data_IF_340781133603
#
_entry.id   IF_340781133603
#
_cell.length_a   1.000
_cell.length_b   1.000
_cell.length_c   1.000
_cell.angle_alpha   90.00
_cell.angle_beta   90.00
_cell.angle_gamma   90.00
#
_symmetry.space_group_name_H-M   'P 1'
#
loop_
_entity.id
_entity.type
_entity.pdbx_description
1 polymer ?
#
# COMPACT_ATOMS: atom_id res chain seq x y z
N UNK A 1 -2.53 9.72 17.32
CA UNK A 1 -2.70 8.40 17.31
C UNK A 1 -1.66 7.43 18.41
N UNK A 2 -2.59 7.08 18.90
CA UNK A 2 -1.43 6.06 19.64
C UNK A 2 -0.79 4.79 19.22
N UNK A 3 0.14 4.04 19.39
CA UNK A 3 0.77 2.85 18.54
C UNK A 3 0.43 1.61 19.05
N UNK A 4 0.22 1.09 18.53
CA UNK A 4 -0.26 -0.75 18.86
C UNK A 4 1.39 -1.22 18.91
N UNK A 5 1.41 -1.47 20.59
CA UNK A 5 2.45 -2.24 20.89
C UNK A 5 2.10 -3.66 21.05
N UNK A 6 2.98 -4.89 20.84
CA UNK A 6 2.85 -5.82 20.83
C UNK A 6 4.17 -6.40 21.99
N UNK A 7 4.17 -7.09 23.16
CA UNK A 7 4.64 -7.29 23.95
C UNK A 7 5.35 -9.62 23.54
N UNK A 8 6.52 -9.53 23.08
CA UNK A 8 7.28 -10.78 22.71
C UNK A 8 7.09 -11.34 24.59
N UNK A 9 7.14 -13.15 24.22
CA UNK A 9 6.89 -13.83 25.34
C UNK A 9 8.07 -13.70 25.64
N UNK A 10 9.43 -12.93 25.59
CA UNK A 10 10.42 -12.91 26.25
C UNK A 10 10.53 -11.85 27.01
N UNK A 11 10.20 -10.57 26.43
CA UNK A 11 9.60 -9.63 27.22
C UNK A 11 8.69 -9.82 28.03
N UNK A 12 7.11 -10.36 28.28
CA UNK A 12 6.45 -10.86 29.07
C UNK A 12 7.50 -11.49 30.37
N UNK A 13 7.90 -12.13 30.16
CA UNK A 13 8.85 -13.78 31.52
C UNK A 13 9.52 -12.67 32.21
N UNK A 14 10.01 -12.22 31.61
CA UNK A 14 11.17 -11.30 32.29
C UNK A 14 10.43 -10.10 32.93
N UNK A 15 9.50 -9.29 32.53
CA UNK A 15 8.84 -8.39 32.85
C UNK A 15 8.52 -8.23 34.31
N UNK A 16 7.55 -9.23 34.58
CA UNK A 16 7.20 -9.95 35.53
C UNK A 16 8.14 -10.11 37.13
N UNK A 17 9.27 -10.84 35.83
CA UNK A 17 10.26 -10.43 37.56
C UNK A 17 10.80 -8.78 38.18
N UNK A 18 10.68 -8.15 36.92
CA UNK A 18 11.66 -6.54 37.28
C UNK A 18 10.50 -5.61 37.66
N UNK A 19 9.44 -5.57 36.53
CA UNK A 19 8.09 -4.54 37.06
C UNK A 19 7.23 -5.12 37.38
N UNK A 20 6.71 -4.01 38.72
CA UNK A 20 5.01 -4.46 39.00
C UNK A 20 4.04 -4.23 37.52
N UNK A 21 3.21 -4.74 38.24
CA UNK A 21 1.81 -4.56 36.92
C UNK A 21 1.55 -2.82 36.14
N UNK A 22 1.89 -2.44 37.52
CA UNK A 22 1.06 -0.61 37.47
C UNK A 22 2.62 -0.35 36.55
N UNK A 23 3.75 -0.27 36.97
CA UNK A 23 5.04 0.00 36.53
C UNK A 23 5.41 -0.71 34.86
N UNK A 24 4.94 -1.73 34.48
CA UNK A 24 4.63 -2.38 33.14
C UNK A 24 3.50 -1.60 32.09
N UNK A 25 2.68 -1.03 33.02
CA UNK A 25 1.36 -0.58 32.48
C UNK A 25 1.64 0.81 31.61
N UNK A 26 2.41 1.76 32.75
CA UNK A 26 2.80 2.82 32.71
C UNK A 26 3.81 2.51 31.36
N UNK A 27 4.72 1.71 31.53
CA UNK A 27 5.79 1.89 30.42
C UNK A 27 5.02 1.43 29.18
N UNK A 28 4.11 0.82 28.97
CA UNK A 28 3.15 0.52 27.76
C UNK A 28 2.67 1.84 27.01
N UNK A 29 1.97 2.67 28.06
CA UNK A 29 1.12 3.85 28.11
C UNK A 29 2.34 5.19 27.28
N UNK A 30 3.50 4.65 27.79
CA UNK A 30 4.50 5.93 27.91
C UNK A 30 5.16 5.45 25.78
N UNK A 31 5.29 4.19 25.85
CA UNK A 31 5.88 3.96 24.65
C UNK A 31 4.60 3.86 23.18
N UNK A 32 3.22 3.73 23.97
CA UNK A 32 2.61 4.16 22.92
C UNK A 32 2.38 5.02 22.56
N UNK A 33 2.45 6.36 23.16
CA UNK A 33 2.46 7.66 22.99
C UNK A 33 3.70 8.30 22.43
N UNK A 34 4.63 7.66 22.64
CA UNK A 34 5.91 7.93 22.33
C UNK A 34 7.14 6.97 21.89
N UNK A 35 6.65 6.59 20.36
CA UNK A 35 7.44 5.06 20.04
C UNK A 35 8.87 5.15 19.91
N UNK A 36 9.40 6.36 19.94
CA UNK A 36 10.65 6.65 19.23
C UNK A 36 11.37 7.18 20.56
N UNK A 37 10.78 6.67 21.57
CA UNK A 37 11.63 7.33 22.78
C UNK A 37 12.62 6.49 23.28
N UNK A 38 13.92 6.85 24.03
CA UNK A 38 15.05 5.57 23.95
C UNK A 38 16.20 5.93 23.00
N UNK A 39 17.19 4.95 22.84
CA UNK A 39 18.31 5.60 21.84
C UNK A 39 18.74 4.79 21.38
N UNK A 40 18.68 5.05 20.15
CA UNK A 40 18.63 3.89 18.94
C UNK A 40 20.09 3.42 19.04
N UNK A 41 19.85 2.05 18.47
CA UNK A 41 21.42 1.12 18.67
C UNK A 41 21.24 1.39 17.22
N UNK A 42 22.89 2.41 17.21
CA UNK A 42 23.22 2.13 15.77
C UNK A 42 24.06 0.87 15.11
N UNK A 43 23.31 0.97 13.91
CA UNK A 43 23.49 -0.18 13.16
C UNK A 43 22.56 -1.59 13.50
N UNK A 44 21.65 -1.50 13.97
CA UNK A 44 20.69 -2.53 14.12
C UNK A 44 19.75 -2.67 13.53
N UNK A 45 19.18 -1.37 12.60
CA UNK A 45 18.14 -1.52 12.11
C UNK A 45 16.89 -0.98 12.67
N UNK A 46 16.88 -0.42 13.49
CA UNK A 46 15.18 0.34 14.50
C UNK A 46 15.68 -0.32 15.86
N UNK A 47 16.56 -0.76 16.58
CA UNK A 47 15.87 -0.95 17.89
C UNK A 47 16.84 -0.15 18.65
N UNK A 48 15.82 -0.39 19.58
CA UNK A 48 16.05 1.02 20.83
C UNK A 48 16.27 0.63 22.06
N UNK A 49 17.23 1.63 23.39
CA UNK A 49 17.54 0.76 24.11
C UNK A 49 16.28 2.25 24.90
N UNK A 50 15.26 2.07 25.70
CA UNK A 50 14.62 3.14 26.51
C UNK A 50 15.37 2.56 28.53
N UNK A 51 15.58 3.59 28.61
CA UNK A 51 16.08 3.89 30.08
C UNK A 51 14.76 3.81 30.91
N UNK A 52 13.86 2.76 31.71
CA UNK A 52 12.76 3.00 32.67
C UNK A 52 13.05 3.13 33.99
N UNK A 53 12.55 4.37 34.43
CA UNK A 53 12.60 4.23 36.02
C UNK A 53 11.56 4.39 36.61
N UNK A 54 10.82 3.55 37.61
CA UNK A 54 9.74 3.65 38.18
C UNK A 54 10.09 4.76 39.33
N UNK A 55 9.06 5.65 39.45
CA UNK A 55 8.78 6.84 40.54
C UNK A 55 8.32 6.31 41.55
N UNK A 56 8.51 6.29 42.86
CA UNK A 56 7.62 5.54 43.81
C UNK A 56 8.13 4.25 44.23
N UNK A 57 8.55 4.20 45.63
CA UNK A 57 8.92 2.84 46.47
C UNK A 57 10.15 2.75 46.14
N UNK A 58 11.22 2.68 47.43
CA UNK A 58 12.79 2.27 47.45
C UNK A 58 12.98 0.77 46.72
N UNK A 59 13.46 0.62 45.19
CA UNK A 59 14.22 -0.12 44.69
C UNK A 59 14.46 -0.07 43.18
N UNK A 60 13.71 1.55 42.61
CA UNK A 60 14.10 1.42 41.42
C UNK A 60 15.54 2.02 40.85
N UNK A 61 16.50 1.06 41.13
CA UNK A 61 17.85 0.62 40.19
C UNK A 61 17.09 0.59 38.47
N UNK A 62 16.79 2.03 38.19
CA UNK A 62 16.45 1.80 36.72
C UNK A 62 15.91 0.49 35.42
N UNK A 63 15.41 -0.27 35.14
CA UNK A 63 15.49 -0.98 34.17
C UNK A 63 15.47 -0.66 32.58
N UNK A 64 15.79 -1.54 31.73
CA UNK A 64 16.07 -1.18 30.10
C UNK A 64 15.30 -2.28 29.83
N UNK A 65 14.09 -1.41 28.81
CA UNK A 65 13.15 -2.19 27.83
C UNK A 65 14.24 -1.97 26.43
N UNK A 66 14.20 -3.00 26.22
CA UNK A 66 14.69 -2.93 24.69
C UNK A 66 13.66 -3.31 23.59
N UNK A 67 13.12 -2.09 22.10
CA UNK A 67 11.96 -2.30 21.44
C UNK A 67 12.10 -2.24 19.86
N UNK A 68 11.53 -2.75 19.38
CA UNK A 68 12.28 -2.35 17.67
C UNK A 68 10.76 -1.20 17.49
N UNK A 69 11.17 -0.59 16.88
CA UNK A 69 10.11 0.43 16.12
C UNK A 69 10.94 1.03 14.85
N UNK A 70 9.98 0.87 13.70
CA UNK A 70 10.43 1.45 12.17
C UNK A 70 9.68 2.13 12.12
N UNK A 71 8.34 2.38 11.82
CA UNK A 71 7.64 3.52 11.32
C UNK A 71 6.31 3.29 11.95
N UNK A 72 5.21 4.60 11.84
CA UNK A 72 3.77 4.38 12.20
C UNK A 72 2.93 3.10 12.14
N UNK A 73 3.68 2.57 10.89
CA UNK A 73 2.81 1.37 9.71
C UNK A 73 2.77 0.69 10.72
N UNK A 74 3.99 0.12 11.39
CA UNK A 74 4.55 -1.22 11.74
C UNK A 74 4.24 -1.39 13.49
N UNK A 75 3.15 -2.37 13.95
CA UNK A 75 3.24 -2.19 15.62
C UNK A 75 5.07 -1.72 16.10
N UNK A 76 4.76 -1.35 16.98
CA UNK A 76 6.12 -1.39 18.15
C UNK A 76 6.16 -2.84 18.99
N UNK A 77 7.74 -3.63 19.03
CA UNK A 77 7.89 -4.83 19.61
C UNK A 77 8.51 -4.35 20.61
N UNK A 78 8.30 -5.07 21.94
CA UNK A 78 8.95 -4.88 22.95
C UNK A 78 9.50 -6.08 23.04
N UNK A 79 10.97 -6.09 22.67
CA UNK A 79 11.31 -7.65 22.16
C UNK A 79 12.18 -8.20 23.71
N UNK A 80 12.73 -7.02 24.82
CA UNK A 80 13.25 -7.56 26.18
C UNK A 80 13.54 -6.64 27.19
N UNK A 81 13.70 -6.62 28.00
CA UNK A 81 13.72 -5.81 29.26
C UNK A 81 14.90 -6.67 30.41
N UNK A 82 15.60 -5.68 31.24
CA UNK A 82 16.60 -5.92 32.15
C UNK A 82 17.33 -5.38 33.22
N UNK A 83 17.74 -5.56 34.05
CA UNK A 83 18.02 -4.47 35.07
C UNK A 83 19.31 -3.77 34.95
N UNK A 84 19.61 -2.73 35.83
CA UNK A 84 20.84 -2.32 35.12
C UNK A 84 22.11 -2.29 35.55
N UNK A 85 22.03 -3.95 36.33
CA UNK A 85 23.64 -4.60 36.17
C UNK A 85 23.81 -5.62 35.34
N UNK A 86 22.94 -5.95 34.26
CA UNK A 86 22.94 -6.54 33.25
C UNK A 86 23.63 -5.81 31.88
N UNK A 87 24.56 -5.44 31.83
CA UNK A 87 25.23 -4.67 30.54
C UNK A 87 25.19 -5.44 29.07
N UNK A 88 24.18 -4.85 28.71
CA UNK A 88 24.44 -5.21 26.87
C UNK A 88 25.23 -4.56 25.97
N UNK A 89 26.47 -4.68 26.03
CA UNK A 89 27.46 -4.24 24.97
C UNK A 89 27.28 -4.90 23.37
N UNK A 90 26.48 -4.47 22.67
CA UNK A 90 27.02 -5.01 21.34
C UNK A 90 28.12 -5.02 20.34
N UNK A 91 28.60 -5.81 20.38
CA UNK A 91 29.89 -5.96 19.16
C UNK A 91 29.10 -5.73 18.13
N UNK A 92 30.12 -5.49 16.73
CA UNK A 92 29.97 -4.85 15.22
C UNK A 92 29.00 -5.96 14.96
N UNK A 93 29.65 -7.10 15.03
CA UNK A 93 28.97 -8.37 14.78
C UNK A 93 27.62 -8.92 15.12
N UNK A 94 27.39 -8.46 16.21
CA UNK A 94 26.41 -8.97 16.49
C UNK A 94 25.04 -7.45 16.42
N UNK A 95 25.68 -6.62 16.80
CA UNK A 95 24.55 -5.72 15.91
C UNK A 95 24.19 -6.09 14.14
N UNK A 96 25.37 -6.41 13.57
CA UNK A 96 24.80 -6.54 11.92
C UNK A 96 24.13 -7.75 11.41
N UNK A 97 23.71 -8.75 13.10
CA UNK A 97 23.15 -9.53 12.52
C UNK A 97 21.80 -8.98 13.09
N UNK A 98 21.38 -8.19 14.13
CA UNK A 98 20.29 -7.64 14.46
C UNK A 98 19.79 -6.98 13.42
N UNK A 99 20.60 -6.26 12.83
CA UNK A 99 20.31 -5.58 11.35
C UNK A 99 19.77 -7.08 10.25
N UNK A 100 19.98 -7.59 9.87
CA UNK A 100 19.77 -8.43 8.88
C UNK A 100 18.27 -9.06 9.72
N UNK A 101 18.06 -9.63 10.64
CA UNK A 101 17.05 -9.71 11.45
C UNK A 101 15.43 -8.70 10.86
N UNK A 102 15.94 -7.78 11.83
CA UNK A 102 15.14 -6.25 11.40
C UNK A 102 14.52 -6.77 10.12
N UNK A 103 15.76 -6.45 8.83
CA UNK A 103 14.97 -6.61 7.22
C UNK A 103 14.57 -7.59 7.08
N UNK A 104 14.64 -8.91 7.72
CA UNK A 104 13.52 -9.93 7.09
C UNK A 104 12.54 -9.56 7.99
N UNK A 105 12.27 -9.14 9.22
CA UNK A 105 11.06 -8.90 10.08
C UNK A 105 10.53 -7.46 9.20
N UNK A 106 10.81 -6.84 8.31
CA UNK A 106 10.22 -5.53 7.37
C UNK A 106 9.92 -6.57 5.85
N UNK A 107 10.15 -7.20 5.72
CA UNK A 107 9.91 -8.21 4.47
C UNK A 107 11.26 -7.29 3.46
N UNK A 108 11.71 -8.29 2.45
CA UNK A 108 12.48 -7.78 1.06
C UNK A 108 11.63 -7.22 0.47
N UNK A 109 9.96 -7.40 0.44
CA UNK A 109 8.90 -7.08 -0.61
C UNK A 109 9.06 -6.09 -0.56
N UNK A 110 9.07 -4.98 0.63
CA UNK A 110 8.65 -3.88 0.91
C UNK A 110 9.45 -2.80 0.10
N UNK A 111 11.24 -3.31 -0.35
CA UNK A 111 12.00 -2.62 -1.24
C UNK A 111 11.83 -2.60 -2.88
N UNK A 112 11.50 -4.31 -2.59
CA UNK A 112 10.77 -4.49 -4.22
C UNK A 112 10.03 -3.85 -4.82
N UNK A 113 8.73 -3.80 -3.71
CA UNK A 113 7.75 -2.83 -4.05
C UNK A 113 8.07 -1.55 -4.40
N UNK A 114 8.53 -1.05 -3.46
CA UNK A 114 9.26 0.41 -3.84
C UNK A 114 10.06 1.15 -4.64
N UNK A 115 10.96 0.03 -5.10
CA UNK A 115 11.76 0.00 -5.56
C UNK A 115 11.71 0.10 -7.45
N UNK A 116 10.09 -0.84 -7.41
CA UNK A 116 9.38 -1.12 -8.50
C UNK A 116 8.67 0.00 -9.14
N UNK A 117 8.03 0.71 -7.92
CA UNK A 117 7.10 2.09 -8.25
C UNK A 117 8.29 2.99 -8.66
N UNK A 118 9.17 3.30 -7.81
CA UNK A 118 10.59 4.43 -8.10
C UNK A 118 10.68 3.95 -9.47
N UNK A 119 10.94 2.78 -10.15
CA UNK A 119 11.49 2.28 -11.58
C UNK A 119 10.10 3.26 -12.60
N UNK A 120 9.05 2.64 -12.37
CA UNK A 120 7.91 3.27 -12.91
C UNK A 120 7.59 4.45 -13.12
N UNK A 121 7.55 5.30 -12.11
CA UNK A 121 7.77 6.74 -12.05
C UNK A 121 8.67 7.02 -12.90
N UNK A 122 10.33 6.41 -12.87
CA UNK A 122 10.94 7.04 -13.43
C UNK A 122 10.45 7.04 -15.14
N UNK A 123 10.08 6.05 -15.58
CA UNK A 123 10.08 5.50 -17.09
C UNK A 123 8.60 6.83 -17.17
N UNK A 124 7.63 6.71 -16.30
CA UNK A 124 6.85 7.89 -16.69
C UNK A 124 7.69 9.31 -16.99
N UNK A 125 8.38 9.73 -16.33
CA UNK A 125 9.05 11.03 -16.32
C UNK A 125 9.58 10.86 -17.94
N UNK A 126 10.67 9.80 -18.43
CA UNK A 126 11.00 9.98 -19.23
C UNK A 126 10.27 9.79 -20.47
N UNK A 127 9.05 9.26 -20.53
CA UNK A 127 8.14 8.75 -21.38
C UNK A 127 7.58 10.91 -21.39
N UNK A 128 7.49 11.45 -20.41
CA UNK A 128 7.13 12.70 -20.55
C UNK A 128 7.81 13.95 -20.94
N UNK A 129 9.17 13.63 -20.79
CA UNK A 129 10.31 14.16 -21.43
C UNK A 129 10.81 14.33 -23.05
N UNK A 130 9.48 13.40 -23.74
CA UNK A 130 9.89 12.49 -25.56
C UNK A 130 11.03 12.08 -25.57
N UNK A 131 11.84 10.99 -24.19
CA UNK A 131 12.76 10.03 -24.89
C UNK A 131 11.61 9.00 -24.82
N UNK A 132 12.36 8.05 -25.96
CA UNK A 132 11.77 6.89 -26.35
C UNK A 132 11.56 5.78 -25.56
N UNK A 133 10.39 5.32 -24.55
CA UNK A 133 10.39 4.12 -23.79
C UNK A 133 9.97 2.83 -24.24
N UNK A 134 9.90 1.86 -23.93
CA UNK A 134 9.04 0.90 -24.33
C UNK A 134 7.50 0.61 -24.12
N UNK A 135 7.51 1.76 -23.39
CA UNK A 135 5.67 2.31 -23.22
C UNK A 135 4.85 1.94 -24.45
N UNK A 136 3.58 0.81 -24.13
CA UNK A 136 2.30 0.55 -24.72
C UNK A 136 1.58 1.53 -25.11
N UNK A 137 0.80 2.12 -25.78
CA UNK A 137 -0.27 3.53 -25.48
C UNK A 137 -1.65 2.58 -26.14
N UNK A 138 -2.46 2.49 -24.61
CA UNK A 138 -3.51 2.24 -24.83
C UNK A 138 -4.41 2.71 -25.42
N UNK A 139 -5.30 3.26 -26.68
CA UNK A 139 -5.63 3.91 -26.88
C UNK A 139 -7.59 3.18 -26.93
N UNK A 140 -8.78 3.98 -26.51
CA UNK A 140 -9.86 2.74 -26.76
C UNK A 140 -10.26 2.19 -28.30
N UNK A 141 -10.60 1.39 -28.53
CA UNK A 141 -10.86 1.35 -29.82
C UNK A 141 -11.85 2.26 -30.56
N UNK A 142 -11.39 3.20 -31.35
CA UNK A 142 -12.60 3.99 -32.21
C UNK A 142 -13.51 2.50 -32.99
N UNK A 143 -15.41 2.63 -32.86
CA UNK A 143 -15.58 2.09 -33.52
C UNK A 143 -16.06 2.76 -34.90
N UNK A 144 -16.18 1.95 -35.58
CA UNK A 144 -16.81 2.29 -37.03
C UNK A 144 -18.51 1.93 -37.23
N UNK A 145 -18.88 3.05 -36.13
CA UNK A 145 -20.04 3.15 -36.43
C UNK A 145 -21.00 2.62 -38.25
N UNK A 146 -20.53 3.05 -39.09
CA UNK A 146 -21.41 2.64 -39.71
C UNK A 146 -21.12 1.32 -40.49
N UNK A 147 -19.78 0.76 -40.06
CA UNK A 147 -19.57 -0.57 -40.76
C UNK A 147 -20.05 -2.02 -39.80
N UNK A 148 -20.56 -0.82 -38.40
CA UNK A 148 -21.04 -1.86 -37.62
C UNK A 148 -22.81 -2.08 -37.89
N UNK A 149 -23.36 -0.97 -38.05
CA UNK A 149 -24.44 -0.78 -38.36
C UNK A 149 -25.13 -1.49 -39.77
N UNK A 150 -24.12 -1.28 -40.64
CA UNK A 150 -24.46 -2.03 -41.68
C UNK A 150 -24.16 -3.58 -41.75
N UNK A 151 -23.33 -3.97 -41.03
CA UNK A 151 -22.77 -5.73 -40.61
C UNK A 151 -24.17 -6.11 -39.95
N UNK A 152 -25.09 -5.46 -39.07
CA UNK A 152 -25.80 -5.80 -38.27
C UNK A 152 -27.74 -5.67 -39.14
N UNK A 153 -27.45 -5.27 -40.68
CA UNK A 153 -28.60 -5.07 -41.51
C UNK A 153 -29.83 -3.61 -41.05
N UNK A 154 -29.48 -2.31 -40.40
CA UNK A 154 -29.95 -1.71 -39.85
C UNK A 154 -29.77 -0.38 -41.24
N UNK A 155 -31.14 0.07 -41.33
CA UNK A 155 -30.98 1.36 -41.66
C UNK A 155 -30.59 2.83 -40.71
N UNK A 156 -30.48 4.05 -41.14
CA UNK A 156 -29.43 4.85 -40.18
C UNK A 156 -30.88 5.35 -39.19
N UNK A 157 -31.62 4.98 -39.87
CA UNK A 157 -33.03 5.77 -38.81
C UNK A 157 -33.00 4.11 -37.81
N UNK A 158 -33.31 2.89 -37.82
CA UNK A 158 -33.60 1.87 -37.32
C UNK A 158 -32.17 1.69 -36.48
N UNK A 159 -31.10 2.07 -36.73
CA UNK A 159 -30.13 2.35 -36.09
C UNK A 159 -30.37 3.52 -34.53
N UNK A 160 -30.62 4.35 -35.04
CA UNK A 160 -30.62 5.77 -34.11
C UNK A 160 -32.14 5.43 -33.24
N UNK A 161 -32.56 4.73 -34.01
CA UNK A 161 -33.99 4.46 -33.04
C UNK A 161 -34.11 3.37 -31.64
N UNK A 162 -33.28 2.51 -32.53
CA UNK A 162 -33.18 0.97 -31.56
C UNK A 162 -32.12 1.30 -30.50
N UNK A 163 -31.02 2.05 -30.77
CA UNK A 163 -30.32 2.80 -29.72
C UNK A 163 -30.16 3.85 -29.04
N UNK A 164 -31.60 4.92 -29.02
CA UNK A 164 -32.23 5.84 -28.50
C UNK A 164 -31.30 6.78 -28.63
N UNK A 165 -30.54 7.03 -30.09
CA UNK A 165 -29.65 8.25 -30.34
C UNK A 165 -30.17 9.17 -31.27
N UNK A 166 -30.14 9.96 -31.48
CA UNK A 166 -31.41 11.40 -32.81
C UNK A 166 -30.12 10.53 -33.91
N UNK A 167 -30.91 10.70 -35.07
CA UNK A 167 -30.28 10.56 -36.55
C UNK A 167 -29.15 11.13 -36.71
N UNK A 168 -29.30 12.41 -36.22
CA UNK A 168 -28.49 13.77 -36.47
C UNK A 168 -27.18 13.34 -35.57
N UNK A 169 -27.42 12.61 -34.93
CA UNK A 169 -25.73 12.16 -34.01
C UNK A 169 -25.02 10.92 -34.19
N UNK A 170 -26.06 10.35 -35.21
CA UNK A 170 -25.28 8.67 -35.83
C UNK A 170 -24.29 9.36 -36.86
N UNK A 171 -25.25 10.45 -37.73
CA UNK A 171 -24.85 10.60 -39.09
C UNK A 171 -23.34 11.35 -38.79
N UNK A 172 -22.90 12.23 -37.74
CA UNK A 172 -21.92 12.54 -36.87
C UNK A 172 -21.19 11.76 -36.60
N UNK A 173 -21.52 10.95 -36.40
CA UNK A 173 -20.10 9.10 -36.14
C UNK A 173 -19.88 8.66 -37.05
N UNK A 174 -20.98 8.70 -37.97
CA UNK A 174 -20.63 8.16 -39.26
C UNK A 174 -19.52 8.60 -40.18
N UNK A 175 -19.51 10.49 -39.85
CA UNK A 175 -18.60 10.81 -40.98
C UNK A 175 -17.22 11.30 -40.06
N UNK A 176 -17.37 11.07 -39.35
CA UNK A 176 -16.47 11.04 -38.08
C UNK A 176 -15.92 12.19 -38.06
N UNK A 177 -16.99 13.19 -37.97
CA UNK A 177 -16.82 14.90 -37.24
C UNK A 177 -17.47 14.68 -35.63
N UNK A 178 -17.95 14.07 -34.88
CA UNK A 178 -17.85 13.41 -33.66
C UNK A 178 -17.78 12.22 -33.53
N UNK A 179 -17.49 11.16 -32.47
CA UNK A 179 -17.24 10.03 -31.95
C UNK A 179 -18.67 9.63 -30.72
N UNK A 180 -18.64 8.25 -30.58
CA UNK A 180 -19.31 8.00 -29.58
C UNK A 180 -18.27 8.03 -28.60
N UNK A 181 -18.69 8.11 -27.21
CA UNK A 181 -18.22 8.21 -26.06
C UNK A 181 -18.78 7.25 -24.92
N UNK A 182 -17.75 7.52 -23.45
CA UNK A 182 -18.77 7.14 -22.55
C UNK A 182 -19.24 5.38 -22.90
N UNK A 183 -20.78 5.68 -22.19
CA UNK A 183 -21.64 4.50 -22.26
C UNK A 183 -22.27 3.84 -23.58
N UNK A 184 -22.67 5.02 -24.83
CA UNK A 184 -22.60 4.59 -25.80
C UNK A 184 -21.71 3.77 -26.87
N UNK A 185 -20.44 4.24 -26.25
CA UNK A 185 -19.09 3.77 -26.93
C UNK A 185 -19.02 2.67 -26.44
N UNK A 186 -19.15 1.34 -25.12
CA UNK A 186 -19.38 0.59 -24.94
C UNK A 186 -20.50 -0.59 -25.12
N UNK A 187 -21.22 0.33 -25.43
CA UNK A 187 -22.70 -0.40 -26.18
C UNK A 187 -22.16 -0.83 -27.67
N UNK A 188 -21.80 0.06 -27.92
CA UNK A 188 -21.39 -0.21 -29.31
C UNK A 188 -20.03 -1.12 -29.36
N UNK A 189 -19.45 -0.88 -28.20
CA UNK A 189 -18.03 -2.58 -28.38
C UNK A 189 -18.86 -3.64 -27.88
N UNK A 190 -19.68 -3.76 -27.18
CA UNK A 190 -20.69 -5.30 -27.03
C UNK A 190 -21.11 -5.34 -28.30
N UNK A 191 -21.97 -4.46 -28.96
CA UNK A 191 -22.51 -4.48 -30.26
C UNK A 191 -21.35 -5.16 -31.54
N UNK A 192 -20.40 -4.85 -31.10
CA UNK A 192 -18.94 -5.24 -32.20
C UNK A 192 -19.02 -6.88 -32.40
N UNK A 193 -18.85 -7.36 -30.61
CA UNK A 193 -18.57 -8.52 -30.42
C UNK A 193 -19.33 -9.48 -30.37
N UNK A 194 -20.87 -9.17 -30.06
CA UNK A 194 -22.06 -10.32 -29.84
C UNK A 194 -23.32 -9.17 -30.43
N UNK A 195 -23.57 -9.22 -31.29
CA UNK A 195 -24.74 -8.13 -32.11
C UNK A 195 -26.27 -9.06 -31.72
N UNK A 196 -26.09 -10.43 -31.68
CA UNK A 196 -26.96 -11.19 -31.51
C UNK A 196 -27.88 -11.04 -30.24
N UNK A 197 -26.79 -11.34 -28.80
CA UNK A 197 -27.26 -11.21 -28.25
C UNK A 197 -27.84 -10.02 -27.37
N UNK A 198 -27.26 -8.56 -27.79
CA UNK A 198 -27.63 -7.57 -27.48
C UNK A 198 -28.42 -6.97 -28.30
N UNK A 199 -28.93 -7.59 -29.35
CA UNK A 199 -30.47 -7.22 -30.08
C UNK A 199 -31.54 -7.67 -29.57
N UNK A 200 -31.16 -8.85 -28.86
CA UNK A 200 -32.34 -9.55 -28.07
C UNK A 200 -32.82 -9.13 -26.76
N UNK A 201 -32.08 -8.56 -26.30
CA UNK A 201 -32.19 -7.54 -25.05
C UNK A 201 -32.89 -6.55 -25.36
N UNK A 202 -32.45 -5.58 -26.33
CA UNK A 202 -33.18 -4.25 -26.78
C UNK A 202 -34.68 -4.54 -27.58
N UNK A 203 -34.97 -5.86 -27.86
CA UNK A 203 -36.02 -6.14 -28.65
C UNK A 203 -37.04 -6.70 -27.49
N UNK A 204 -36.72 -6.84 -26.62
CA UNK A 204 -37.84 -7.70 -25.56
C UNK A 204 -38.43 -6.72 -24.37
#
# INVERSE_FOLDING_TARGET
>A
MLMTIIELPEFIKRSEKILTKEEKDALLFFLSSRPEAGNLIQGTGGIRKLRWGSKGKGKSEGSRAICFYYNQNIPLFLLTIFDKNEKVNLSKSERNNLFKLTKQLLGDDMNKIFNSIDKGLQEAIHYSKGKKIGAKKYIPHHINVKKLRSRIGMTQTEFAESFGISLGTLRHWERGDRYPQGPALILLNLLEKDSEAILNVLHN
#
